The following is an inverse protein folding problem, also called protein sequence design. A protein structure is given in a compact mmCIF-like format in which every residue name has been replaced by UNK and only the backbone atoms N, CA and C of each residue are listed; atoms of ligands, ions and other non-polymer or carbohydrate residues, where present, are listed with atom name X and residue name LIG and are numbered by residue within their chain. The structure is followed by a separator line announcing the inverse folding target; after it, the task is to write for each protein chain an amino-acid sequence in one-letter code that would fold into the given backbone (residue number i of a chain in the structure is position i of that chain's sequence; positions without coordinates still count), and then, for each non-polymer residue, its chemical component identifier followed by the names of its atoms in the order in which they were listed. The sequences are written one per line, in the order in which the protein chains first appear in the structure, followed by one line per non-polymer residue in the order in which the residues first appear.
data_IF_160254953927
#
_entry.id   IF_160254953927
#
_cell.length_a   1.000
_cell.length_b   1.000
_cell.length_c   1.000
_cell.angle_alpha   90.00
_cell.angle_beta   90.00
_cell.angle_gamma   90.00
#
_symmetry.space_group_name_H-M   'P 1'
#
loop_
_entity.id
_entity.type
_entity.pdbx_description
1 polymer ?
#
# COMPACT_ATOMS: atom_id res chain seq x y z
N UNK A 1 6.45 18.63 1.13
CA UNK A 1 5.29 17.99 0.68
C UNK A 1 4.93 17.35 1.84
N UNK A 2 3.03 17.85 1.56
CA UNK A 2 2.08 17.27 2.70
C UNK A 2 1.83 16.06 2.70
N UNK A 3 1.40 14.90 3.82
CA UNK A 3 1.31 13.58 4.09
C UNK A 3 -0.31 13.62 4.19
N UNK A 4 -0.98 12.54 3.55
CA UNK A 4 -2.24 12.68 3.62
C UNK A 4 -2.63 10.93 3.87
N UNK A 5 -3.66 10.69 4.76
CA UNK A 5 -4.18 9.62 4.52
C UNK A 5 -5.77 9.46 4.09
N UNK A 6 -6.13 8.78 2.95
CA UNK A 6 -7.37 7.98 2.24
C UNK A 6 -7.67 6.94 3.37
N UNK A 7 -8.96 7.08 3.32
CA UNK A 7 -9.48 6.36 3.77
C UNK A 7 -10.62 5.61 2.82
N UNK A 8 -10.44 4.42 2.09
CA UNK A 8 -11.29 4.04 1.36
C UNK A 8 -12.04 2.84 1.92
N UNK A 9 -13.40 2.80 1.59
CA UNK A 9 -14.33 1.62 1.71
C UNK A 9 -14.81 1.24 0.46
N UNK A 10 -14.47 -0.49 0.46
CA UNK A 10 -15.14 -0.87 -1.00
C UNK A 10 -16.46 -1.46 -0.69
N UNK A 11 -17.16 -1.04 -1.92
CA UNK A 11 -18.54 -1.20 -1.84
C UNK A 11 -19.22 -3.32 -2.42
N UNK A 12 -17.88 -3.30 -3.20
CA UNK A 12 -17.59 -4.67 -3.57
C UNK A 12 -16.50 -5.38 -3.91
N UNK A 13 -16.03 -6.42 -3.80
CA UNK A 13 -15.02 -7.40 -4.32
C UNK A 13 -14.57 -6.68 -5.56
N UNK A 14 -12.97 -6.86 -5.66
CA UNK A 14 -11.71 -6.45 -6.53
C UNK A 14 -11.43 -7.35 -6.58
N UNK A 15 -11.44 -7.78 -8.42
CA UNK A 15 -10.23 -8.73 -8.87
C UNK A 15 -9.19 -8.56 -8.66
N UNK A 16 -8.57 -7.53 -8.78
CA UNK A 16 -6.98 -7.45 -8.43
C UNK A 16 -6.46 -6.75 -7.23
N UNK A 17 -5.34 -6.58 -6.54
CA UNK A 17 -5.02 -5.49 -5.62
C UNK A 17 -5.19 -3.83 -6.34
N UNK A 18 -5.59 -3.44 -4.96
CA UNK A 18 -5.26 -1.86 -5.24
C UNK A 18 -4.35 -1.20 -5.76
N UNK A 19 -3.72 -1.25 -6.49
CA UNK A 19 -2.22 -0.66 -7.21
C UNK A 19 -2.18 0.74 -7.35
N UNK A 20 -0.87 1.26 -6.14
CA UNK A 20 -0.95 2.72 -6.88
C UNK A 20 -1.12 3.47 -8.00
N UNK A 21 -0.95 2.71 -9.31
CA UNK A 21 -0.93 3.73 -10.71
C UNK A 21 -2.30 3.56 -10.86
N UNK A 22 -3.30 2.15 -10.67
CA UNK A 22 -4.74 2.49 -10.65
C UNK A 22 -5.39 3.31 -10.01
N UNK A 23 -4.75 3.89 -8.51
CA UNK A 23 -5.63 4.40 -7.61
C UNK A 23 -5.51 5.75 -8.40
N UNK A 24 -3.70 6.38 -8.58
CA UNK A 24 -3.49 7.56 -9.66
C UNK A 24 -3.75 7.98 -10.56
N UNK A 25 -4.63 6.94 -11.47
CA UNK A 25 -5.60 6.75 -12.63
C UNK A 25 -6.44 7.28 -12.59
N UNK A 26 -7.43 6.84 -11.57
CA UNK A 26 -8.45 7.02 -11.07
C UNK A 26 -8.74 8.67 -10.20
N UNK A 27 -7.52 9.05 -9.22
CA UNK A 27 -7.78 10.67 -9.05
C UNK A 27 -7.48 11.53 -10.21
N UNK A 28 -6.35 11.24 -11.22
CA UNK A 28 -6.13 11.89 -12.39
C UNK A 28 -7.97 11.97 -13.35
N UNK A 29 -8.61 10.99 -13.33
CA UNK A 29 -9.62 10.90 -13.57
C UNK A 29 -10.79 12.11 -13.06
N UNK A 30 -10.46 11.95 -11.96
CA UNK A 30 -11.51 12.43 -11.09
C UNK A 30 -11.26 14.28 -11.20
N UNK A 31 -9.62 14.48 -10.95
CA UNK A 31 -9.12 15.58 -11.25
C UNK A 31 -10.16 16.66 -12.36
N UNK A 32 -9.92 15.55 -13.77
CA UNK A 32 -10.28 16.17 -15.21
C UNK A 32 -11.79 16.70 -15.33
N UNK A 33 -12.20 15.51 -14.50
CA UNK A 33 -14.05 16.22 -14.49
C UNK A 33 -14.18 17.29 -13.29
N UNK A 34 -13.80 17.34 -12.75
CA UNK A 34 -13.79 18.52 -11.49
C UNK A 34 -13.01 19.88 -12.10
N UNK A 35 -11.64 19.98 -12.85
CA UNK A 35 -11.41 20.94 -12.99
C UNK A 35 -10.90 21.37 -14.30
N UNK A 36 -11.19 20.33 -15.59
CA UNK A 36 -10.85 20.09 -16.97
C UNK A 36 -9.56 19.79 -17.24
N UNK A 37 -9.09 19.58 -18.81
CA UNK A 37 -8.69 19.21 -19.41
C UNK A 37 -7.45 19.78 -18.63
N UNK A 38 -6.94 21.54 -19.24
CA UNK A 38 -5.74 21.97 -19.09
C UNK A 38 -5.19 22.03 -17.77
N UNK A 39 -5.86 22.09 -16.81
CA UNK A 39 -5.80 22.16 -15.23
C UNK A 39 -4.96 21.00 -14.86
N UNK A 40 -5.31 19.50 -15.63
CA UNK A 40 -5.06 17.98 -15.30
C UNK A 40 -3.35 18.21 -15.85
N UNK A 41 -3.29 18.62 -17.07
CA UNK A 41 -2.21 19.06 -17.87
C UNK A 41 -1.09 19.50 -17.47
N UNK A 42 -1.52 20.82 -16.53
CA UNK A 42 -0.39 21.69 -15.38
C UNK A 42 -0.28 20.68 -14.65
N UNK A 43 -1.48 20.38 -14.06
CA UNK A 43 -0.41 19.01 -12.58
C UNK A 43 0.60 18.37 -13.33
N UNK A 44 0.55 17.78 -14.28
CA UNK A 44 0.79 16.45 -14.59
C UNK A 44 2.29 16.97 -15.39
N UNK A 45 2.44 18.09 -15.66
CA UNK A 45 3.77 18.66 -16.41
C UNK A 45 5.30 18.46 -15.57
N UNK A 46 4.92 18.57 -13.82
CA UNK A 46 6.26 18.39 -13.48
C UNK A 46 6.85 17.33 -13.25
N UNK A 47 5.93 16.15 -13.36
CA UNK A 47 6.46 14.47 -13.42
C UNK A 47 8.25 14.43 -14.17
N UNK A 48 8.26 14.16 -15.04
CA UNK A 48 9.67 14.33 -16.02
C UNK A 48 10.74 15.16 -15.26
N UNK A 49 10.14 16.09 -14.68
CA UNK A 49 11.10 16.69 -13.83
C UNK A 49 11.33 16.69 -12.60
N UNK A 50 10.66 15.61 -12.09
CA UNK A 50 10.80 15.54 -10.88
C UNK A 50 10.28 16.07 -9.52
N UNK A 51 9.19 16.85 -10.22
CA UNK A 51 8.67 17.74 -9.71
C UNK A 51 7.07 16.88 -9.34
N UNK A 52 6.42 16.09 -9.26
CA UNK A 52 4.87 15.49 -9.11
C UNK A 52 4.18 16.12 -8.19
N UNK A 53 3.11 16.29 -8.47
CA UNK A 53 2.08 17.21 -7.36
C UNK A 53 1.62 16.27 -6.56
N UNK A 54 1.76 14.89 -7.13
CA UNK A 54 1.31 13.96 -5.61
C UNK A 54 1.80 12.49 -6.00
N UNK A 55 1.98 11.87 -4.86
CA UNK A 55 2.66 10.80 -4.84
C UNK A 55 1.59 9.64 -4.48
N UNK A 56 1.45 8.58 -4.72
CA UNK A 56 0.37 7.40 -4.17
C UNK A 56 0.38 5.97 -4.06
N UNK A 57 0.54 5.76 -3.02
CA UNK A 57 0.67 4.52 -2.71
C UNK A 57 0.05 3.57 -3.02
N UNK A 58 0.16 2.14 -3.09
CA UNK A 58 -0.91 0.95 -3.35
C UNK A 58 -1.81 1.08 -1.77
N UNK A 59 -3.10 0.76 -2.19
CA UNK A 59 -4.38 0.16 -1.39
C UNK A 59 -3.81 -0.81 -0.19
N UNK A 60 -3.59 -0.65 1.09
CA UNK A 60 -3.51 -1.67 2.19
C UNK A 60 -4.46 -1.21 3.13
N UNK A 61 -4.65 -2.61 3.71
CA UNK A 61 -5.74 -2.66 4.94
C UNK A 61 -5.67 -1.68 5.85
N UNK A 62 -6.27 -1.31 6.59
CA UNK A 62 -6.32 -0.53 7.48
C UNK A 62 -5.80 -0.76 9.14
N UNK A 63 -4.88 0.11 9.21
CA UNK A 63 -3.80 -0.28 10.46
C UNK A 63 -2.68 -1.57 9.72
N UNK A 64 -2.45 -1.41 9.03
CA UNK A 64 -0.92 -2.79 8.17
C UNK A 64 -0.38 -1.86 7.52
N UNK A 65 1.10 -2.46 7.24
CA UNK A 65 2.34 -1.74 6.44
C UNK A 65 2.47 -3.09 5.66
N UNK A 66 2.75 -3.18 4.66
CA UNK A 66 3.21 -4.38 3.70
C UNK A 66 4.37 -5.34 4.63
N UNK A 67 4.51 -6.32 4.63
CA UNK A 67 5.64 -7.07 5.74
C UNK A 67 7.19 -6.39 4.64
N UNK A 68 8.19 -6.56 5.35
CA UNK A 68 9.22 -6.25 4.04
C UNK A 68 9.89 -7.25 3.56
N UNK A 69 10.34 -7.11 2.92
CA UNK A 69 10.73 -8.36 2.01
C UNK A 69 12.31 -8.87 1.64
N UNK A 70 12.87 -9.27 3.16
CA UNK A 70 13.78 -9.47 3.84
C UNK A 70 14.27 -10.94 3.54
N UNK A 71 15.72 -11.18 3.53
CA UNK A 71 16.66 -12.32 3.77
C UNK A 71 15.71 -13.38 4.70
N UNK A 72 15.35 -14.43 4.81
CA UNK A 72 14.69 -15.64 5.43
C UNK A 72 15.36 -15.81 6.72
N UNK A 73 17.14 -15.21 6.33
CA UNK A 73 18.06 -15.32 7.93
C UNK A 73 17.68 -14.09 8.61
N UNK A 74 17.36 -13.31 8.52
CA UNK A 74 16.85 -12.32 9.60
C UNK A 74 15.25 -12.25 10.47
N UNK A 75 14.58 -13.36 9.59
CA UNK A 75 13.12 -13.31 10.25
C UNK A 75 13.77 -14.21 11.31
N UNK A 76 13.31 -14.49 12.93
CA UNK A 76 13.15 -15.56 14.01
C UNK A 76 12.73 -17.08 13.50
N UNK A 77 13.68 -18.18 14.02
CA UNK A 77 13.07 -19.56 13.31
C UNK A 77 11.55 -19.19 13.73
N UNK A 78 10.87 -20.40 12.87
CA UNK A 78 8.92 -20.60 12.89
C UNK A 78 9.36 -22.12 12.30
N UNK A 79 8.35 -22.61 13.24
CA UNK A 79 7.81 -23.91 13.05
C UNK A 79 6.65 -24.34 11.91
N UNK A 80 6.12 -22.75 11.51
CA UNK A 80 4.96 -22.62 10.77
C UNK A 80 5.42 -22.79 9.11
N UNK A 81 4.50 -23.85 8.20
CA UNK A 81 5.01 -23.96 7.29
C UNK A 81 5.39 -22.72 6.15
N UNK A 82 6.08 -22.86 5.24
CA UNK A 82 6.61 -22.23 4.11
C UNK A 82 5.61 -21.09 3.79
N UNK A 83 4.60 -22.11 2.88
CA UNK A 83 3.18 -21.70 2.54
C UNK A 83 2.65 -20.78 2.89
N UNK A 84 2.21 -21.28 4.21
CA UNK A 84 1.22 -20.03 5.16
C UNK A 84 2.35 -18.72 5.72
N UNK A 85 3.31 -19.30 5.79
CA UNK A 85 4.41 -18.19 6.23
C UNK A 85 4.30 -16.69 4.69
N UNK A 86 4.68 -17.88 3.86
CA UNK A 86 3.89 -16.52 2.38
C UNK A 86 3.16 -15.58 2.18
N UNK A 87 1.90 -16.46 2.85
CA UNK A 87 0.45 -15.15 2.90
C UNK A 87 0.67 -14.42 3.78
N UNK A 88 1.74 -14.36 4.94
CA UNK A 88 1.79 -13.56 5.83
C UNK A 88 2.30 -11.89 5.31
N UNK A 89 1.63 -11.26 4.72
CA UNK A 89 2.37 -10.45 4.18
C UNK A 89 1.91 -8.59 4.86
N UNK A 90 0.87 -8.83 5.69
CA UNK A 90 0.54 -7.13 6.19
C UNK A 90 0.69 -7.52 7.59
N UNK A 91 1.38 -6.06 7.82
CA UNK A 91 2.04 -6.33 9.59
C UNK A 91 0.90 -5.10 9.82
N UNK A 92 0.78 -5.37 11.10
CA UNK A 92 0.03 -4.78 11.75
C UNK A 92 1.19 -3.54 12.57
N UNK A 93 0.38 -2.53 12.23
CA UNK A 93 1.26 -1.41 13.36
C UNK A 93 1.72 -1.16 14.52
N UNK A 94 0.93 -1.80 15.20
CA UNK A 94 2.05 -2.10 16.37
C UNK A 94 2.70 -3.37 16.31
N UNK A 95 2.87 -3.96 15.67
CA UNK A 95 4.37 -4.73 15.54
C UNK A 95 5.23 -3.72 15.47
N UNK A 96 5.37 -2.81 14.89
CA UNK A 96 6.33 -2.06 14.54
C UNK A 96 7.08 -1.47 15.73
N UNK A 97 6.53 -1.83 17.10
CA UNK A 97 7.00 -1.40 18.73
C UNK A 97 7.94 -3.04 18.98
N UNK A 98 7.98 -4.00 18.50
CA UNK A 98 8.57 -5.34 18.51
C UNK A 98 10.03 -5.42 17.79
N UNK A 99 11.04 -6.14 17.75
CA UNK A 99 12.29 -6.53 16.95
C UNK A 99 11.72 -6.96 15.63
N UNK A 100 12.68 -6.52 15.14
CA UNK A 100 12.62 -6.73 13.60
C UNK A 100 12.20 -8.77 13.31
N UNK A 101 13.33 -9.02 13.82
CA UNK A 101 13.05 -10.82 13.97
C UNK A 101 11.67 -11.37 14.14
N UNK A 102 10.86 -10.57 14.84
CA UNK A 102 9.81 -11.07 15.18
C UNK A 102 8.58 -10.65 14.21
N UNK A 103 8.92 -9.89 13.55
CA UNK A 103 7.84 -9.19 12.60
C UNK A 103 6.77 -10.38 11.57
N UNK A 104 7.41 -11.42 10.93
CA UNK A 104 7.31 -12.23 10.17
C UNK A 104 5.94 -12.90 10.91
N UNK A 105 6.41 -13.17 12.12
CA UNK A 105 5.59 -13.74 13.10
C UNK A 105 4.05 -13.23 13.30
N UNK A 106 3.75 -11.66 13.48
CA UNK A 106 3.28 -11.31 13.75
C UNK A 106 2.84 -10.87 12.65
N UNK A 107 2.91 -11.03 11.67
CA UNK A 107 2.45 -10.33 10.09
C UNK A 107 0.90 -11.72 9.65
N UNK A 108 0.06 -10.78 8.59
CA UNK A 108 -1.34 -10.99 8.54
C UNK A 108 -1.43 -11.06 7.55
N UNK A 109 -2.57 -12.68 7.07
CA UNK A 109 -2.64 -12.54 5.90
C UNK A 109 -3.99 -12.05 5.22
N UNK A 110 -4.09 -11.73 4.28
CA UNK A 110 -5.52 -10.90 3.73
C UNK A 110 -6.35 -11.34 4.47
N UNK A 111 -7.31 -12.18 4.55
CA UNK A 111 -8.18 -12.57 5.13
C UNK A 111 -8.35 -11.74 6.87
N UNK A 112 -7.19 -12.33 7.58
CA UNK A 112 -7.10 -11.46 8.80
C UNK A 112 -6.75 -9.89 9.10
N UNK A 113 -5.98 -9.50 7.74
CA UNK A 113 -5.74 -8.07 7.53
C UNK A 113 -7.38 -7.44 7.51
N UNK A 114 -7.80 -8.23 7.00
CA UNK A 114 -9.49 -7.14 6.03
C UNK A 114 -10.56 -6.67 7.22
#
# INVERSE_FOLDING_TARGET
MNTYRLTLQPLSAFGTPLAGDTLFGQLCWALRHQLGNAALTQLLDGYTAGRPFAVISDGLPAGHLPLPALPSRWWAASEVDRKALKRRRWLPLAALAEPLPGWQALARADAAAA
#
